data_IF_583850690017
#
_entry.id   IF_583850690017
#
_cell.length_a   1.000
_cell.length_b   1.000
_cell.length_c   1.000
_cell.angle_alpha   90.00
_cell.angle_beta   90.00
_cell.angle_gamma   90.00
#
_symmetry.space_group_name_H-M   'P 1'
#
loop_
_entity.id
_entity.type
_entity.pdbx_description
1 polymer ?
#
# COMPACT_ATOMS: atom_id res chain seq x y z
N UNK A 1 17.86 -10.25 -59.64
CA UNK A 1 17.26 -9.89 -60.54
C UNK A 1 15.63 -9.86 -59.21
N UNK A 2 14.59 -9.01 -59.68
CA UNK A 2 13.39 -9.00 -58.92
C UNK A 2 12.95 -8.39 -57.44
N UNK A 3 12.68 -7.82 -57.21
CA UNK A 3 12.30 -6.90 -56.61
C UNK A 3 10.67 -7.41 -56.01
N UNK A 4 10.46 -7.65 -54.35
CA UNK A 4 8.93 -7.43 -54.23
C UNK A 4 8.90 -6.69 -52.94
N UNK A 5 8.12 -5.27 -53.34
CA UNK A 5 7.83 -4.58 -52.20
C UNK A 5 6.48 -5.02 -51.34
N UNK A 6 6.24 -4.58 -50.43
CA UNK A 6 5.13 -4.98 -49.19
C UNK A 6 4.22 -3.82 -49.30
N UNK A 7 2.97 -4.52 -49.79
CA UNK A 7 1.63 -3.94 -49.66
C UNK A 7 1.43 -3.38 -48.21
N UNK A 8 1.14 -1.91 -48.65
CA UNK A 8 0.79 -1.47 -47.21
C UNK A 8 -0.84 -1.52 -47.31
N UNK A 9 -1.76 -2.46 -46.21
CA UNK A 9 -2.73 -2.10 -45.76
C UNK A 9 -2.94 -0.71 -44.88
N UNK A 10 -3.76 -0.31 -45.30
CA UNK A 10 -4.87 0.95 -44.72
C UNK A 10 -5.76 0.88 -43.74
N UNK A 11 -6.45 1.08 -42.21
CA UNK A 11 -7.03 0.82 -41.78
C UNK A 11 -7.87 2.76 -41.84
N UNK A 12 -9.00 2.00 -41.34
CA UNK A 12 -10.12 3.03 -41.98
C UNK A 12 -10.17 4.03 -40.57
N UNK A 13 -9.68 5.80 -40.56
CA UNK A 13 -10.20 6.76 -40.02
C UNK A 13 -11.26 6.78 -39.49
N UNK A 14 -12.16 6.41 -38.32
CA UNK A 14 -13.33 6.58 -37.35
C UNK A 14 -13.48 8.04 -37.13
N UNK A 15 -13.70 9.01 -37.73
CA UNK A 15 -14.39 10.26 -37.21
C UNK A 15 -15.22 10.39 -36.35
N UNK A 16 -14.99 10.79 -34.50
CA UNK A 16 -15.65 10.98 -33.81
C UNK A 16 -16.35 12.73 -34.10
N UNK A 17 -18.03 12.70 -34.52
CA UNK A 17 -18.69 13.59 -34.05
C UNK A 17 -18.90 14.36 -33.09
N UNK A 18 -18.50 16.13 -32.95
CA UNK A 18 -18.74 16.51 -31.79
C UNK A 18 -20.47 16.65 -31.76
N UNK A 19 -20.63 16.45 -29.89
CA UNK A 19 -21.88 17.35 -29.88
C UNK A 19 -21.74 18.10 -28.74
N UNK A 20 -21.77 19.22 -29.22
CA UNK A 20 -22.09 20.58 -28.51
C UNK A 20 -22.96 20.33 -26.96
N UNK A 21 -22.60 20.41 -25.82
CA UNK A 21 -23.92 20.72 -24.56
C UNK A 21 -23.76 21.44 -23.85
N UNK A 22 -24.58 22.88 -24.10
CA UNK A 22 -24.81 24.08 -23.35
C UNK A 22 -24.87 24.02 -21.82
N UNK A 23 -24.11 24.70 -20.93
CA UNK A 23 -24.45 25.33 -19.68
C UNK A 23 -25.26 25.96 -19.82
N UNK A 24 -26.43 26.05 -19.37
CA UNK A 24 -27.48 26.82 -18.38
C UNK A 24 -26.80 27.46 -16.94
N UNK A 25 -26.34 28.61 -17.02
CA UNK A 25 -26.15 28.68 -15.40
C UNK A 25 -27.23 29.44 -15.06
N UNK A 26 -27.90 28.89 -13.47
CA UNK A 26 -28.68 29.38 -12.73
C UNK A 26 -28.23 30.18 -11.95
N UNK A 27 -28.09 31.41 -12.04
CA UNK A 27 -28.62 32.05 -10.96
C UNK A 27 -29.08 32.55 -9.93
N UNK A 28 -29.45 32.71 -8.26
CA UNK A 28 -30.51 32.64 -7.61
C UNK A 28 -30.27 33.99 -6.88
N UNK A 29 -30.86 35.06 -7.37
CA UNK A 29 -31.22 36.19 -7.02
C UNK A 29 -32.64 36.33 -5.77
N UNK A 30 -32.48 35.60 -4.87
CA UNK A 30 -33.24 36.48 -3.70
C UNK A 30 -32.93 37.20 -2.76
N UNK A 31 -34.30 38.27 -2.87
CA UNK A 31 -33.95 39.62 -1.98
C UNK A 31 -34.04 39.65 -0.17
N UNK A 32 -33.21 40.30 0.47
CA UNK A 32 -33.42 40.01 1.75
C UNK A 32 -34.56 40.94 2.38
N UNK A 33 -36.01 40.64 2.97
CA UNK A 33 -36.44 41.70 3.61
C UNK A 33 -36.01 42.90 4.96
N UNK A 34 -35.81 43.99 5.07
CA UNK A 34 -35.85 44.84 6.26
C UNK A 34 -36.88 44.40 7.01
N UNK A 35 -36.77 44.89 8.50
CA UNK A 35 -37.22 44.77 9.36
C UNK A 35 -37.01 44.61 11.11
N UNK A 36 -35.82 45.04 11.55
CA UNK A 36 -35.98 44.69 13.11
C UNK A 36 -36.52 46.15 13.57
N UNK A 37 -37.48 46.16 14.29
CA UNK A 37 -37.79 46.60 15.66
C UNK A 37 -36.99 46.54 17.23
N UNK A 38 -36.30 47.57 17.35
CA UNK A 38 -35.55 47.76 18.44
C UNK A 38 -36.24 48.08 19.40
N UNK A 39 -36.31 46.95 21.13
CA UNK A 39 -37.03 47.14 22.46
C UNK A 39 -36.17 48.15 23.22
N UNK A 40 -35.77 48.73 23.74
CA UNK A 40 -35.65 49.64 25.13
C UNK A 40 -36.13 48.79 26.46
N UNK A 41 -34.77 48.92 27.18
CA UNK A 41 -34.81 48.69 28.79
C UNK A 41 -36.15 48.66 29.37
N UNK A 42 -36.00 46.94 30.09
CA UNK A 42 -36.40 47.13 31.74
C UNK A 42 -35.37 46.47 32.61
N UNK A 43 -35.04 47.22 33.72
CA UNK A 43 -34.52 47.47 34.98
C UNK A 43 -34.81 45.67 35.54
N UNK A 44 -33.61 45.30 36.00
CA UNK A 44 -33.53 44.62 37.12
C UNK A 44 -34.73 44.26 38.37
N UNK A 45 -34.71 42.86 38.75
CA UNK A 45 -34.48 42.63 39.81
C UNK A 45 -33.35 41.34 39.90
N UNK A 46 -32.64 41.23 41.28
CA UNK A 46 -31.62 40.57 41.73
C UNK A 46 -32.29 38.87 41.80
N UNK A 47 -31.09 38.39 41.96
CA UNK A 47 -31.35 36.79 42.17
C UNK A 47 -29.57 36.39 42.14
N UNK A 48 -29.79 36.59 43.78
CA UNK A 48 -28.74 35.83 44.15
C UNK A 48 -28.46 33.87 44.13
N UNK A 49 -27.40 33.51 43.98
CA UNK A 49 -27.27 32.32 44.15
C UNK A 49 -27.37 31.24 42.85
N UNK A 50 -25.95 31.45 42.45
CA UNK A 50 -25.73 30.02 40.97
C UNK A 50 -24.59 29.67 41.13
N UNK A 51 -24.38 28.60 41.96
CA UNK A 51 -22.85 28.10 41.99
C UNK A 51 -22.02 27.98 41.08
N UNK A 52 -20.56 28.29 40.86
CA UNK A 52 -19.69 28.23 40.14
C UNK A 52 -19.65 27.42 38.59
N UNK A 53 -20.11 27.50 37.37
CA UNK A 53 -19.22 27.36 35.77
C UNK A 53 -17.93 27.36 35.94
N UNK A 54 -17.16 26.40 36.69
CA UNK A 54 -15.60 26.16 36.41
C UNK A 54 -15.72 24.30 35.62
N UNK A 55 -15.28 24.55 35.05
CA UNK A 55 -14.92 23.01 34.64
C UNK A 55 -15.83 22.71 33.00
N UNK A 56 -15.38 23.32 31.85
CA UNK A 56 -15.98 22.59 30.80
C UNK A 56 -14.70 22.61 29.61
N UNK A 57 -13.38 22.73 30.99
CA UNK A 57 -12.18 23.24 29.68
C UNK A 57 -11.67 21.87 29.06
N UNK A 58 -12.03 21.40 28.12
CA UNK A 58 -11.06 20.77 27.12
C UNK A 58 -11.49 18.81 26.97
N UNK A 59 -12.58 18.74 26.65
CA UNK A 59 -12.66 17.65 25.72
C UNK A 59 -12.58 17.68 24.42
N UNK A 60 -11.35 18.08 24.07
CA UNK A 60 -10.65 18.07 22.41
C UNK A 60 -10.83 16.52 22.02
N UNK A 61 -12.35 16.03 21.57
CA UNK A 61 -12.53 14.86 20.75
C UNK A 61 -11.67 14.80 19.95
N UNK A 62 -9.98 14.01 19.97
CA UNK A 62 -9.69 13.63 19.49
C UNK A 62 -10.39 12.76 18.53
N UNK A 63 -10.72 13.06 17.22
CA UNK A 63 -10.99 12.02 15.96
C UNK A 63 -10.03 11.03 16.06
N UNK A 64 -9.85 10.49 16.47
CA UNK A 64 -8.89 8.71 16.64
C UNK A 64 -9.41 8.47 14.65
N UNK A 65 -8.77 9.11 13.58
CA UNK A 65 -8.81 8.22 12.30
C UNK A 65 -9.17 6.92 12.55
N UNK A 66 -9.88 6.37 12.96
CA UNK A 66 -10.07 4.57 12.65
C UNK A 66 -9.18 4.40 11.30
N UNK A 67 -8.10 3.74 10.94
CA UNK A 67 -7.98 3.62 10.35
C UNK A 67 -8.36 2.32 9.37
N UNK A 68 -9.60 2.45 8.98
CA UNK A 68 -10.09 1.35 8.14
C UNK A 68 -8.97 0.66 7.20
N UNK A 69 -8.83 -0.36 7.31
CA UNK A 69 -8.18 -1.76 6.20
C UNK A 69 -8.35 -1.55 4.71
N UNK A 70 -7.76 -1.96 3.99
CA UNK A 70 -8.14 -1.71 2.61
C UNK A 70 -8.69 -3.08 2.21
N UNK A 71 -9.95 -2.65 1.70
CA UNK A 71 -10.22 -4.22 1.01
C UNK A 71 -10.34 -5.50 2.17
N UNK A 72 -11.01 -4.85 3.23
CA UNK A 72 -11.07 -5.92 4.54
C UNK A 72 -11.99 -6.84 3.93
N UNK A 73 -13.19 -6.92 3.78
CA UNK A 73 -13.86 -7.86 3.29
C UNK A 73 -13.40 -8.44 2.34
N UNK A 74 -12.82 -8.68 1.61
CA UNK A 74 -12.54 -9.11 0.49
C UNK A 74 -11.25 -10.04 1.02
N UNK A 75 -10.47 -9.60 1.48
CA UNK A 75 -9.17 -10.45 2.59
C UNK A 75 -10.26 -10.99 3.33
N UNK A 76 -10.69 -10.77 4.06
CA UNK A 76 -11.65 -12.14 5.22
C UNK A 76 -12.12 -12.99 4.12
N UNK A 77 -12.80 -12.64 3.44
CA UNK A 77 -13.97 -13.50 2.25
C UNK A 77 -12.91 -14.39 1.86
N UNK A 78 -11.66 -14.48 1.14
CA UNK A 78 -10.80 -15.47 0.79
C UNK A 78 -10.04 -15.91 2.25
N UNK A 79 -9.81 -15.94 3.45
CA UNK A 79 -8.93 -16.38 4.41
C UNK A 79 -9.82 -17.10 5.44
N UNK A 80 -11.00 -16.88 5.44
CA UNK A 80 -12.80 -17.44 6.31
C UNK A 80 -12.67 -18.97 5.82
N UNK A 81 -12.29 -19.03 4.21
CA UNK A 81 -12.33 -20.47 3.71
C UNK A 81 -11.45 -21.26 3.54
N UNK A 82 -10.43 -20.95 4.45
CA UNK A 82 -9.46 -21.97 4.50
C UNK A 82 -9.33 -22.78 5.37
N UNK A 83 -8.90 -23.96 6.01
CA UNK A 83 -8.67 -25.09 6.72
C UNK A 83 -8.17 -24.10 8.37
N UNK A 84 -8.84 -25.22 9.08
CA UNK A 84 -7.96 -24.73 10.82
C UNK A 84 -6.65 -24.61 11.02
N UNK A 85 -6.18 -23.03 11.47
CA UNK A 85 -4.90 -23.43 11.12
C UNK A 85 -4.18 -22.05 12.09
N UNK A 86 -2.86 -21.53 11.64
CA UNK A 86 -2.34 -20.33 11.65
C UNK A 86 -2.24 -19.79 10.18
N UNK A 87 -3.09 -18.18 10.53
CA UNK A 87 -2.99 -17.10 9.57
C UNK A 87 -1.66 -16.69 10.25
N UNK A 88 -0.73 -16.01 8.99
CA UNK A 88 0.28 -15.20 9.28
C UNK A 88 -0.09 -13.64 8.28
N UNK A 89 0.08 -12.72 9.38
CA UNK A 89 -0.13 -11.50 8.99
C UNK A 89 1.29 -10.69 9.17
N UNK A 90 1.55 -11.02 7.08
CA UNK A 90 3.38 -10.24 6.91
C UNK A 90 3.72 -8.79 7.11
N UNK A 91 2.36 -8.43 7.11
CA UNK A 91 2.53 -6.68 7.19
C UNK A 91 1.66 -6.32 8.43
N UNK A 92 1.50 -6.93 9.82
CA UNK A 92 0.28 -6.73 10.58
C UNK A 92 -0.17 -4.78 10.53
N UNK A 93 0.96 -3.99 10.42
CA UNK A 93 0.48 -2.64 10.41
C UNK A 93 -0.24 -2.33 12.14
N UNK A 94 -1.24 -1.66 11.88
CA UNK A 94 -1.83 -1.47 13.02
C UNK A 94 -2.80 -2.24 13.42
N UNK A 95 -2.74 -3.73 12.59
CA UNK A 95 -4.03 -4.88 13.21
C UNK A 95 -5.03 -5.02 12.67
N UNK A 96 -5.35 -4.29 12.05
CA UNK A 96 -6.67 -4.18 11.66
C UNK A 96 -7.42 -5.74 10.62
N UNK A 97 -6.62 -5.82 9.70
CA UNK A 97 -6.59 -6.98 9.12
C UNK A 97 -6.77 -8.04 9.98
N UNK A 98 -5.70 -8.30 10.95
CA UNK A 98 -5.33 -9.62 11.55
C UNK A 98 -6.50 -9.53 12.47
N UNK A 99 -6.90 -8.56 13.11
CA UNK A 99 -8.45 -8.71 14.14
C UNK A 99 -9.54 -9.09 13.52
N UNK A 100 -9.91 -8.36 12.18
CA UNK A 100 -11.28 -8.57 11.29
C UNK A 100 -11.19 -10.25 11.19
N UNK A 101 -9.50 -11.16 10.98
CA UNK A 101 -9.85 -12.49 10.56
C UNK A 101 -10.18 -13.54 11.75
N UNK A 102 -9.72 -12.67 12.87
CA UNK A 102 -9.68 -13.59 14.29
C UNK A 102 -11.14 -13.43 14.91
N UNK A 103 -11.97 -12.22 14.14
CA UNK A 103 -12.87 -11.69 14.53
C UNK A 103 -13.82 -12.87 13.75
N UNK A 104 -13.80 -13.24 12.55
CA UNK A 104 -14.10 -14.02 11.54
C UNK A 104 -14.58 -15.27 11.70
N UNK A 105 -13.27 -16.12 12.80
CA UNK A 105 -13.04 -17.23 12.82
C UNK A 105 -12.36 -17.87 14.36
N UNK A 106 -12.89 -18.53 14.50
CA UNK A 106 -12.61 -19.10 16.29
C UNK A 106 -11.33 -19.48 16.37
N UNK A 107 -11.63 -20.74 15.70
CA UNK A 107 -10.63 -21.93 15.50
C UNK A 107 -9.14 -21.32 14.62
N UNK A 108 -9.23 -20.10 14.21
CA UNK A 108 -7.83 -19.48 13.71
C UNK A 108 -7.14 -19.07 14.74
N UNK A 109 -5.13 -19.16 14.51
CA UNK A 109 -5.04 -18.29 15.41
C UNK A 109 -4.06 -17.49 14.32
N UNK A 110 -3.27 -16.37 14.66
CA UNK A 110 -2.70 -15.63 13.70
C UNK A 110 -1.44 -15.29 14.73
N UNK A 111 -0.56 -15.12 13.73
CA UNK A 111 1.14 -14.35 13.89
C UNK A 111 1.68 -13.06 13.01
N UNK A 112 1.35 -12.15 13.39
CA UNK A 112 1.60 -10.78 12.61
C UNK A 112 3.02 -10.33 12.45
N UNK A 113 3.60 -9.80 12.03
CA UNK A 113 4.75 -9.72 11.86
C UNK A 113 4.79 -8.10 11.08
N UNK A 114 5.74 -7.13 11.47
CA UNK A 114 6.27 -6.09 10.99
C UNK A 114 7.76 -5.49 11.49
N UNK A 115 7.99 -4.68 10.26
CA UNK A 115 9.61 -4.78 10.69
C UNK A 115 9.82 -2.62 11.62
N UNK A 116 8.57 -2.31 11.93
CA UNK A 116 8.33 -1.18 11.98
C UNK A 116 8.08 -1.11 14.19
N UNK A 117 8.47 -0.57 14.61
CA UNK A 117 8.14 -0.76 16.45
C UNK A 117 7.21 -0.20 16.45
N UNK A 118 6.86 0.91 15.71
CA UNK A 118 5.40 1.28 16.19
C UNK A 118 4.46 0.43 15.87
N UNK A 119 4.08 0.14 14.53
CA UNK A 119 3.60 -1.16 13.75
C UNK A 119 3.29 -2.15 15.23
N UNK A 120 4.32 -2.78 15.80
CA UNK A 120 4.10 -3.82 16.18
C UNK A 120 3.73 -3.55 17.50
N UNK A 121 3.78 -2.26 18.35
CA UNK A 121 3.60 -1.87 19.67
C UNK A 121 1.82 -1.74 19.35
N UNK A 122 1.33 -1.04 18.48
CA UNK A 122 -0.12 -0.78 17.97
C UNK A 122 -0.94 -1.88 17.66
N UNK A 123 0.09 -2.77 16.74
CA UNK A 123 -0.93 -4.24 17.05
C UNK A 123 -0.89 -4.93 18.17
N UNK A 124 0.23 -5.13 18.55
CA UNK A 124 -0.06 -5.68 19.88
C UNK A 124 -0.80 -5.32 20.56
N UNK A 125 -1.39 -4.29 21.13
CA UNK A 125 -2.31 -3.36 21.87
C UNK A 125 -3.55 -3.94 21.15
N UNK A 126 -3.80 -3.88 20.44
CA UNK A 126 -4.89 -4.06 18.86
C UNK A 126 -5.39 -5.59 19.23
N UNK A 127 -4.42 -6.38 19.34
CA UNK A 127 -4.82 -7.94 19.19
C UNK A 127 -4.65 -8.33 21.03
N UNK A 128 -4.22 -7.29 21.89
CA UNK A 128 -4.38 -8.26 23.39
C UNK A 128 -5.46 -8.62 23.74
N UNK A 129 -6.68 -8.41 23.58
CA UNK A 129 -8.06 -9.12 23.10
C UNK A 129 -8.50 -10.68 22.83
N UNK A 130 -7.23 -11.27 22.16
CA UNK A 130 -7.14 -12.28 21.29
C UNK A 130 -7.13 -13.20 22.66
N UNK A 131 -6.05 -12.85 23.22
CA UNK A 131 -4.85 -13.47 24.06
C UNK A 131 -3.92 -14.34 23.85
N UNK A 132 -3.79 -16.05 23.43
CA UNK A 132 -3.11 -16.88 23.17
C UNK A 132 -3.54 -16.82 21.83
N UNK A 133 -4.32 -16.55 21.07
CA UNK A 133 -4.49 -16.57 19.26
C UNK A 133 -4.13 -15.53 18.55
N UNK A 134 -3.34 -14.61 19.06
CA UNK A 134 -2.84 -13.59 18.64
C UNK A 134 -1.42 -13.58 18.72
N UNK A 135 -0.33 -13.42 17.92
CA UNK A 135 1.22 -12.92 18.55
C UNK A 135 1.88 -12.11 17.47
N UNK A 136 2.38 -11.34 17.61
CA UNK A 136 2.89 -10.03 17.10
C UNK A 136 4.64 -10.14 17.41
N UNK A 137 4.95 -10.35 16.51
CA UNK A 137 6.85 -10.30 15.86
C UNK A 137 7.49 -9.28 15.10
N UNK A 138 8.12 -8.26 15.87
CA UNK A 138 9.32 -7.71 15.45
C UNK A 138 10.72 -8.87 14.24
N UNK A 139 9.63 -8.14 13.09
CA UNK A 139 10.62 -9.33 11.90
C UNK A 139 10.01 -8.62 10.75
N UNK A 140 10.86 -8.48 9.72
CA UNK A 140 10.51 -8.19 8.14
C UNK A 140 9.62 -9.32 7.39
N UNK A 141 8.68 -9.55 6.66
CA UNK A 141 8.62 -11.08 5.96
C UNK A 141 9.26 -11.72 5.19
N UNK A 142 10.44 -11.42 4.78
CA UNK A 142 11.58 -12.33 4.70
C UNK A 142 11.97 -13.50 5.81
N UNK A 143 12.04 -13.10 6.68
CA UNK A 143 12.41 -13.71 7.95
C UNK A 143 10.84 -14.76 8.66
N UNK A 144 9.86 -15.09 7.73
CA UNK A 144 8.70 -15.50 8.15
C UNK A 144 8.90 -17.32 8.07
N UNK A 145 9.65 -17.75 7.93
CA UNK A 145 9.80 -19.17 7.49
C UNK A 145 10.26 -19.46 9.29
N UNK A 146 11.29 -18.49 9.76
CA UNK A 146 11.58 -18.55 11.40
C UNK A 146 11.09 -18.25 12.30
N UNK A 147 9.71 -17.22 11.51
CA UNK A 147 8.61 -16.62 12.50
C UNK A 147 7.83 -18.21 13.11
N UNK A 148 7.47 -18.85 12.22
CA UNK A 148 6.66 -19.71 11.87
C UNK A 148 7.33 -20.47 12.41
N UNK A 149 8.22 -21.42 12.39
CA UNK A 149 8.93 -22.76 12.75
C UNK A 149 8.55 -22.29 14.56
N UNK A 150 8.67 -20.69 14.77
CA UNK A 150 9.35 -20.90 16.45
C UNK A 150 7.60 -21.03 16.89
N UNK A 151 6.84 -20.17 16.46
CA UNK A 151 5.50 -19.94 17.23
C UNK A 151 4.15 -20.65 16.81
N UNK A 152 4.19 -21.41 15.41
CA UNK A 152 3.29 -22.25 14.87
C UNK A 152 3.01 -23.41 15.58
N UNK A 153 4.38 -23.97 16.35
CA UNK A 153 4.40 -24.85 17.33
C UNK A 153 3.88 -26.35 16.68
N UNK A 154 3.85 -26.48 14.94
CA UNK A 154 3.94 -27.66 14.61
C UNK A 154 2.51 -27.83 13.66
N UNK A 155 1.61 -26.57 14.04
CA UNK A 155 0.42 -25.95 13.34
C UNK A 155 0.36 -25.90 11.80
N UNK A 156 -0.58 -26.12 11.29
CA UNK A 156 -0.55 -26.29 9.64
C UNK A 156 -0.63 -24.71 9.19
N UNK A 157 0.02 -23.87 8.20
CA UNK A 157 -0.54 -22.36 8.07
C UNK A 157 -1.35 -22.46 7.07
N UNK A 158 -2.84 -22.37 7.37
CA UNK A 158 -3.66 -22.23 6.72
C UNK A 158 -4.18 -20.89 6.12
N UNK A 159 -2.91 -19.46 5.95
CA UNK A 159 -3.09 -18.59 5.10
C UNK A 159 -1.70 -18.01 5.32
N UNK A 160 -1.84 -16.86 4.17
CA UNK A 160 -0.91 -15.95 4.57
C UNK A 160 -1.30 -14.27 3.81
N UNK A 161 -1.22 -13.77 4.14
CA UNK A 161 -1.63 -12.86 4.04
C UNK A 161 -0.17 -11.16 3.76
N UNK A 162 -0.77 -10.19 2.96
CA UNK A 162 0.12 -9.24 2.87
C UNK A 162 -0.52 -8.16 2.56
N UNK A 163 -0.42 -6.81 3.22
CA UNK A 163 -0.60 -5.80 2.61
C UNK A 163 0.28 -4.67 2.45
N UNK A 164 0.89 -4.68 1.28
CA UNK A 164 1.93 -4.14 0.81
C UNK A 164 1.76 -2.30 1.12
N UNK A 165 3.05 -1.50 0.81
CA UNK A 165 3.38 -0.64 1.33
C UNK A 165 3.51 0.30 2.51
N UNK A 166 2.97 1.60 2.38
CA UNK A 166 3.18 1.98 4.06
C UNK A 166 2.21 2.12 4.96
N UNK A 167 2.16 2.49 5.93
CA UNK A 167 0.96 2.41 7.12
C UNK A 167 0.66 4.08 6.98
N UNK A 168 -0.58 4.36 7.40
CA UNK A 168 -0.74 6.11 7.61
C UNK A 168 -0.17 6.26 8.37
N UNK A 169 0.54 5.79 9.69
CA UNK A 169 1.12 6.64 10.87
C UNK A 169 2.42 6.87 10.06
N UNK A 170 3.23 6.15 9.12
CA UNK A 170 4.64 6.30 8.47
C UNK A 170 4.67 7.86 7.27
N UNK A 171 3.19 7.66 6.71
CA UNK A 171 3.04 8.85 6.07
C UNK A 171 2.39 10.28 6.72
N UNK A 172 1.66 10.13 7.91
CA UNK A 172 1.55 11.05 8.51
C UNK A 172 2.55 11.97 9.54
N UNK A 173 3.72 11.40 9.85
CA UNK A 173 4.61 11.79 10.73
C UNK A 173 5.86 12.07 10.22
N UNK A 174 5.65 13.25 10.16
CA UNK A 174 6.82 14.21 9.35
C UNK A 174 8.71 13.51 9.30
N UNK A 175 8.50 13.55 10.86
CA UNK A 175 10.10 12.68 11.67
C UNK A 175 10.40 11.24 10.50
N UNK A 176 9.36 10.76 10.09
CA UNK A 176 9.65 9.80 9.61
C UNK A 176 10.18 9.62 7.99
N UNK A 177 10.07 11.12 7.44
CA UNK A 177 10.34 11.31 6.14
C UNK A 177 9.57 10.16 4.71
N UNK A 178 8.28 9.71 5.06
CA UNK A 178 8.02 8.99 3.96
C UNK A 178 6.90 9.89 3.00
N UNK A 179 6.61 11.31 3.66
CA UNK A 179 5.49 12.21 3.04
C UNK A 179 6.54 12.80 2.01
N UNK A 180 5.94 13.20 0.81
CA UNK A 180 6.99 14.71 0.63
C UNK A 180 5.57 16.07 0.90
N UNK A 181 4.69 15.76 1.66
CA UNK A 181 3.62 16.86 2.12
C UNK A 181 4.22 17.83 3.55
N UNK A 182 5.09 17.10 4.09
CA UNK A 182 5.23 17.30 5.46
C UNK A 182 7.28 17.58 5.56
N UNK A 183 7.38 19.00 5.68
CA UNK A 183 9.32 19.03 5.73
C UNK A 183 9.94 18.14 7.36
N UNK A 184 10.59 17.39 6.88
CA UNK A 184 11.22 16.32 7.93
C UNK A 184 12.54 15.49 8.01
N UNK A 185 13.39 15.10 8.69
CA UNK A 185 14.24 14.08 8.22
C UNK A 185 14.09 13.13 7.07
N UNK A 186 14.83 13.08 5.99
CA UNK A 186 14.79 12.32 5.00
C UNK A 186 15.72 10.63 5.17
N UNK A 187 14.49 9.90 6.32
CA UNK A 187 14.74 8.82 6.71
C UNK A 187 14.29 7.28 5.68
N UNK A 188 13.11 7.77 5.94
CA UNK A 188 12.20 6.64 4.89
C UNK A 188 12.22 5.40 5.03
N UNK A 189 13.38 4.63 6.25
CA UNK A 189 13.29 3.95 6.78
C UNK A 189 12.49 3.21 7.65
N UNK A 190 11.30 1.52 7.48
CA UNK A 190 10.33 1.28 8.17
C UNK A 190 11.26 0.57 9.46
N UNK A 191 12.05 0.07 9.08
CA UNK A 191 13.45 -0.15 10.50
C UNK A 191 13.92 0.56 10.54
N UNK A 192 13.83 1.08 11.51
CA UNK A 192 14.95 2.22 12.01
C UNK A 192 16.43 1.97 12.82
N UNK A 193 16.33 0.66 12.17
CA UNK A 193 17.88 0.31 13.47
C UNK A 193 18.35 -0.38 12.16
N UNK A 194 18.08 -0.84 11.39
CA UNK A 194 18.65 -1.31 9.94
C UNK A 194 18.85 -0.13 8.72
N UNK A 195 19.95 -0.88 7.57
CA UNK A 195 20.27 0.11 6.61
C UNK A 195 20.48 1.25 6.62
N UNK A 196 20.70 2.20 5.11
CA UNK A 196 20.77 3.26 4.88
C UNK A 196 19.28 4.23 5.12
N UNK A 197 19.70 5.34 5.88
CA UNK A 197 18.58 6.30 4.99
C UNK A 197 18.29 6.36 3.93
N UNK A 198 16.97 7.29 3.67
CA UNK A 198 17.13 7.93 2.09
C UNK A 198 18.45 9.65 1.85
N UNK A 199 18.42 9.81 2.92
CA UNK A 199 19.55 10.86 2.81
C UNK A 199 20.97 10.21 2.42
N UNK A 200 21.09 9.29 3.09
CA UNK A 200 22.16 8.79 2.93
C UNK A 200 22.48 8.04 1.65
N UNK A 201 21.41 7.70 1.12
CA UNK A 201 21.24 7.10 -0.43
C UNK A 201 21.80 8.30 -1.66
N UNK A 202 20.78 9.34 -1.10
CA UNK A 202 21.09 10.53 -2.21
C UNK A 202 22.46 11.10 -2.34
N UNK A 203 22.93 11.51 -1.28
CA UNK A 203 23.91 12.06 -0.99
C UNK A 203 25.35 10.80 -1.09
N UNK A 204 25.15 9.57 -1.37
CA UNK A 204 26.22 8.61 -1.60
C UNK A 204 26.08 7.81 -2.98
N UNK A 205 25.07 7.96 -3.39
CA UNK A 205 25.00 6.88 -4.58
C UNK A 205 25.58 7.88 -5.99
N UNK A 206 25.89 7.69 -7.20
CA UNK A 206 27.13 7.90 -8.04
C UNK A 206 25.33 8.25 -8.93
N UNK A 207 25.76 9.21 -9.61
CA UNK A 207 24.29 9.73 -11.04
C UNK A 207 24.11 8.68 -11.85
N UNK A 208 24.67 8.08 -11.89
CA UNK A 208 24.27 6.19 -12.81
C UNK A 208 23.38 5.65 -11.87
N UNK A 209 23.93 5.09 -11.18
CA UNK A 209 23.27 4.35 -9.44
C UNK A 209 21.35 5.52 -9.50
N UNK A 210 21.62 6.36 -9.26
CA UNK A 210 20.43 6.83 -8.74
C UNK A 210 19.52 7.10 -10.15
N UNK A 211 20.13 7.40 -11.36
CA UNK A 211 19.34 7.16 -12.18
C UNK A 211 18.44 5.94 -12.97
N UNK A 212 18.97 5.33 -12.89
CA UNK A 212 18.48 2.97 -12.84
C UNK A 212 17.56 3.03 -11.43
N UNK A 213 18.06 4.08 -10.53
CA UNK A 213 17.00 3.52 -9.41
C UNK A 213 15.59 4.05 -9.48
N UNK A 214 16.03 5.52 -10.49
CA UNK A 214 14.59 6.15 -10.71
C UNK A 214 13.56 5.66 -11.69
N UNK A 215 14.52 5.03 -12.96
CA UNK A 215 14.29 4.48 -13.81
C UNK A 215 13.10 3.16 -13.42
N UNK A 216 14.10 2.43 -12.74
CA UNK A 216 13.17 1.48 -12.43
C UNK A 216 11.70 1.52 -11.84
N UNK A 217 11.79 2.38 -11.07
CA UNK A 217 10.66 2.91 -10.30
C UNK A 217 9.63 3.87 -10.70
N UNK A 218 10.12 3.93 -12.36
CA UNK A 218 8.50 4.40 -13.18
C UNK A 218 8.97 5.82 -13.25
N UNK A 219 10.26 6.66 -13.22
CA UNK A 219 9.93 8.11 -13.56
C UNK A 219 11.37 8.08 -14.55
N UNK A 220 11.28 7.00 -15.40
CA UNK A 220 12.63 6.79 -16.69
C UNK A 220 12.71 7.43 -17.35
N UNK A 221 11.77 8.45 -17.44
CA UNK A 221 11.62 9.88 -18.66
C UNK A 221 13.07 11.10 -18.09
N UNK A 222 12.45 11.17 -16.80
CA UNK A 222 12.89 12.46 -16.16
C UNK A 222 14.49 11.67 -15.15
N UNK A 223 14.45 10.50 -15.11
CA UNK A 223 15.48 9.72 -14.50
C UNK A 223 16.91 10.37 -14.43
N UNK A 224 17.47 10.62 -15.13
CA UNK A 224 18.81 11.69 -15.35
C UNK A 224 18.89 12.81 -15.10
N UNK A 225 18.43 13.60 -15.49
CA UNK A 225 18.25 14.76 -14.47
C UNK A 225 17.58 15.46 -13.32
N UNK A 226 16.85 14.18 -13.04
CA UNK A 226 16.72 13.95 -11.39
C UNK A 226 18.09 13.71 -10.96
N UNK A 227 18.45 12.91 -11.24
CA UNK A 227 19.66 12.34 -10.40
C UNK A 227 21.02 13.02 -10.78
N UNK A 228 21.14 14.30 -12.00
CA UNK A 228 22.25 15.28 -11.89
C UNK A 228 21.70 16.65 -10.83
N UNK A 229 20.44 16.35 -11.12
CA UNK A 229 20.27 17.44 -10.16
C UNK A 229 20.00 17.33 -8.77
N UNK A 230 19.82 16.61 -7.75
CA UNK A 230 20.04 15.80 -6.65
C UNK A 230 21.81 15.95 -6.40
N UNK A 231 22.52 15.24 -7.36
CA UNK A 231 23.86 15.62 -7.14
C UNK A 231 24.55 16.85 -7.07
N UNK A 232 24.23 17.77 -7.90
CA UNK A 232 24.45 19.28 -7.77
C UNK A 232 23.67 20.45 -6.69
N UNK A 233 22.89 19.49 -6.26
CA UNK A 233 22.37 20.16 -4.66
C UNK A 233 22.65 19.51 -3.68
N UNK A 234 23.53 18.12 -3.55
CA UNK A 234 23.93 18.17 -1.97
C UNK A 234 24.44 18.99 -1.34
N UNK A 235 24.53 18.89 0.05
CA UNK A 235 23.73 17.65 0.53
C UNK A 235 22.43 18.04 0.73
N UNK A 236 21.77 16.57 0.99
CA UNK A 236 20.28 16.48 1.05
C UNK A 236 19.78 15.63 2.57
N UNK A 237 19.31 17.01 3.36
CA UNK A 237 18.95 16.12 4.53
C UNK A 237 17.60 16.36 5.11
N UNK A 238 16.56 17.26 4.37
CA UNK A 238 14.94 16.90 4.61
C UNK A 238 14.55 16.76 3.04
N UNK A 239 12.95 16.32 3.60
CA UNK A 239 12.17 15.90 2.25
C UNK A 239 11.68 17.16 1.36
N UNK A 240 11.65 18.72 2.81
CA UNK A 240 11.61 19.51 1.90
C UNK A 240 12.40 20.23 0.64
N UNK A 241 13.74 19.90 1.17
CA UNK A 241 14.54 20.37 0.39
C UNK A 241 14.77 19.06 -0.77
N UNK A 242 14.56 17.96 -1.28
CA UNK A 242 14.57 16.72 -1.95
C UNK A 242 13.26 17.45 -2.59
N UNK A 243 11.62 18.06 -2.19
CA UNK A 243 11.18 18.50 -3.12
C UNK A 243 11.79 19.33 -4.10
N UNK A 244 11.88 20.60 -3.45
CA UNK A 244 12.47 21.65 -3.91
C UNK A 244 13.52 21.51 -4.94
N UNK A 245 14.23 20.11 -5.11
CA UNK A 245 15.43 19.92 -6.13
C UNK A 245 14.75 19.43 -7.15
N UNK A 246 13.64 18.46 -6.64
CA UNK A 246 12.86 17.22 -7.78
C UNK A 246 12.36 18.52 -8.39
N UNK A 247 11.19 19.48 -7.83
CA UNK A 247 10.50 20.30 -8.80
C UNK A 247 11.29 21.82 -9.52
N UNK A 248 12.53 21.84 -9.27
CA UNK A 248 13.71 22.94 -9.63
C UNK A 248 14.06 22.11 -11.39
N UNK A 249 14.10 21.13 -10.88
CA UNK A 249 14.85 19.89 -12.19
C UNK A 249 13.77 18.99 -13.14
N UNK A 250 12.21 19.60 -12.60
CA UNK A 250 11.20 19.07 -13.59
C UNK A 250 10.38 19.82 -14.63
N UNK A 251 10.75 19.15 -15.96
CA UNK A 251 9.79 20.46 -16.82
C UNK A 251 8.73 21.25 -16.42
N UNK A 252 8.33 22.16 -17.14
CA UNK A 252 7.07 22.75 -16.63
C UNK A 252 5.28 22.01 -17.01
N UNK A 253 5.81 21.20 -18.00
CA UNK A 253 4.86 20.26 -19.11
C UNK A 253 4.49 18.88 -17.53
N UNK A 254 6.09 18.47 -17.09
CA UNK A 254 5.94 17.74 -15.91
C UNK A 254 5.33 17.49 -14.78
N UNK A 255 5.57 18.82 -14.40
CA UNK A 255 4.48 19.61 -13.15
C UNK A 255 3.43 19.70 -13.45
N UNK A 256 2.81 19.50 -14.60
CA UNK A 256 1.53 19.91 -14.28
C UNK A 256 0.27 18.44 -14.64
N UNK A 257 1.36 17.48 -14.69
CA UNK A 257 0.81 16.09 -14.90
C UNK A 257 -0.03 15.51 -13.10
N UNK A 258 -1.11 14.67 -13.49
CA UNK A 258 -2.31 14.66 -12.21
C UNK A 258 -0.80 13.94 -11.18
N UNK A 259 -1.19 14.51 -9.84
CA UNK A 259 0.10 13.90 -8.47
C UNK A 259 0.35 14.92 -8.59
N UNK A 260 1.42 14.90 -7.94
CA UNK A 260 2.67 15.25 -6.85
C UNK A 260 3.87 14.94 -7.96
N UNK A 261 5.32 15.63 -8.39
CA UNK A 261 5.84 15.90 -8.67
C UNK A 261 7.03 14.69 -8.54
N UNK A 262 7.08 15.11 -6.90
CA UNK A 262 7.63 14.22 -5.67
C UNK A 262 7.37 12.81 -6.00
N UNK A 263 5.90 12.50 -5.96
CA UNK A 263 5.40 11.16 -5.15
C UNK A 263 6.07 9.82 -6.14
N UNK A 264 6.81 10.09 -7.10
CA UNK A 264 7.67 8.77 -7.98
C UNK A 264 9.22 8.78 -7.25
N UNK A 265 9.94 9.65 -7.19
CA UNK A 265 11.01 9.78 -6.80
C UNK A 265 11.31 9.49 -5.21
N UNK A 266 9.80 9.81 -4.24
CA UNK A 266 9.85 9.48 -2.66
C UNK A 266 10.00 7.99 -2.90
N UNK A 267 8.53 7.66 -4.16
CA UNK A 267 8.27 6.00 -4.17
C UNK A 267 9.85 5.47 -4.10
N UNK A 268 10.66 5.52 -5.24
CA UNK A 268 12.02 4.65 -6.18
C UNK A 268 12.73 5.07 -4.57
N UNK A 269 12.78 6.16 -3.89
CA UNK A 269 14.03 6.01 -2.85
C UNK A 269 13.18 4.84 -1.21
N UNK A 270 12.00 5.01 -1.27
CA UNK A 270 11.38 4.23 -0.47
C UNK A 270 11.99 2.69 -0.43
N UNK A 271 11.50 2.15 -2.25
CA UNK A 271 11.75 0.78 -2.39
C UNK A 271 13.23 0.71 -2.15
N UNK A 272 14.07 1.52 -2.76
CA UNK A 272 15.58 1.08 -2.22
C UNK A 272 15.47 1.45 -0.66
N UNK A 273 15.05 1.82 0.23
CA UNK A 273 15.79 2.08 1.43
C UNK A 273 14.93 0.87 1.80
N UNK A 274 14.23 0.14 1.50
CA UNK A 274 13.69 -0.97 2.61
C UNK A 274 13.94 -2.11 1.69
N UNK A 275 14.35 -2.29 0.75
CA UNK A 275 14.59 -3.64 -0.14
C UNK A 275 13.26 -3.80 -0.99
N UNK A 276 12.52 -3.30 -0.88
CA UNK A 276 10.90 -3.98 -0.79
C UNK A 276 11.19 -4.74 -1.75
N UNK A 277 10.99 -4.75 -3.06
CA UNK A 277 10.90 -5.71 -4.05
C UNK A 277 11.64 -7.10 -4.12
N UNK A 278 12.71 -6.91 -3.56
CA UNK A 278 14.15 -8.33 -3.07
C UNK A 278 13.42 -8.98 -1.86
N UNK A 279 12.78 -8.28 -0.62
CA UNK A 279 12.50 -9.04 0.41
C UNK A 279 11.17 -9.19 -0.16
N UNK A 280 9.95 -8.94 -0.57
CA UNK A 280 8.85 -9.33 -1.68
C UNK A 280 8.56 -10.88 -1.54
N UNK A 281 10.02 -10.67 -2.80
CA UNK A 281 9.89 -12.55 -3.89
C UNK A 281 10.67 -13.35 -2.58
N UNK A 282 11.65 -13.32 -1.94
CA UNK A 282 11.62 -13.80 -0.67
C UNK A 282 10.55 -13.96 0.17
N UNK A 283 9.56 -13.25 0.54
CA UNK A 283 8.20 -13.35 1.21
C UNK A 283 7.38 -14.26 0.74
N UNK A 284 7.19 -13.76 -0.76
CA UNK A 284 5.93 -14.14 -1.45
C UNK A 284 6.78 -16.23 -1.66
N UNK A 285 7.92 -16.18 -1.38
CA UNK A 285 8.40 -17.60 -2.09
C UNK A 285 8.03 -18.66 -0.73
N UNK A 286 8.65 -17.62 0.40
CA UNK A 286 8.08 -18.55 1.85
C UNK A 286 6.96 -18.82 1.74
N UNK A 287 6.12 -17.74 2.14
CA UNK A 287 4.71 -17.70 1.69
C UNK A 287 4.22 -19.24 1.32
N UNK A 288 4.43 -19.28 0.18
CA UNK A 288 3.52 -20.67 -0.80
C UNK A 288 4.39 -21.24 -0.56
N UNK A 289 5.54 -21.69 0.05
CA UNK A 289 6.26 -22.85 0.74
C UNK A 289 5.80 -23.26 1.85
N UNK A 290 5.36 -22.36 2.79
CA UNK A 290 4.49 -23.23 3.88
C UNK A 290 2.91 -23.05 4.40
N UNK A 291 2.96 -22.86 2.83
CA UNK A 291 1.01 -23.51 3.22
C UNK A 291 0.84 -24.77 3.17
N UNK A 292 0.00 -24.92 4.08
CA UNK A 292 -0.91 -26.36 4.12
C UNK A 292 -1.61 -26.56 2.77
N UNK A 293 -2.09 -27.70 2.53
CA UNK A 293 -3.20 -28.37 1.55
C UNK A 293 -4.39 -27.17 1.89
N UNK A 294 -4.75 -26.56 0.70
CA UNK A 294 -6.03 -25.58 0.34
C UNK A 294 -6.12 -24.69 1.50
N UNK A 295 -4.56 -24.02 1.88
CA UNK A 295 -4.43 -22.70 2.42
C UNK A 295 -3.78 -21.52 1.45
N UNK A 296 -4.17 -20.52 1.56
CA UNK A 296 -4.61 -19.31 1.04
C UNK A 296 -3.30 -18.33 0.61
N UNK A 297 -2.89 -17.88 -0.16
CA UNK A 297 -1.45 -16.59 0.22
C UNK A 297 -2.54 -15.24 -0.89
N UNK A 298 -2.90 -14.49 0.17
CA UNK A 298 -3.60 -12.95 -0.33
C UNK A 298 -2.77 -12.03 -0.15
N UNK A 299 -2.35 -11.39 -1.41
CA UNK A 299 -1.88 -9.91 -1.70
C UNK A 299 -2.59 -8.60 -2.01
N UNK A 300 -2.75 -7.81 -1.23
CA UNK A 300 -2.74 -6.47 -1.20
C UNK A 300 -1.73 -5.78 -1.89
N UNK A 301 -1.36 -4.85 -3.15
CA UNK A 301 -0.25 -4.24 -3.72
C UNK A 301 -0.84 -3.18 -4.46
N UNK A 302 -0.33 -2.12 -3.74
CA UNK A 302 -0.62 -0.56 -4.08
C UNK A 302 0.28 0.20 -5.67
N UNK A 303 1.23 -0.26 -5.96
CA UNK A 303 2.03 0.03 -7.10
C UNK A 303 1.94 -1.10 -8.49
N UNK A 304 2.30 -1.08 -9.40
CA UNK A 304 2.64 -1.70 -11.13
C UNK A 304 4.14 -2.96 -10.51
N UNK A 305 4.90 -2.14 -9.77
CA UNK A 305 6.48 -3.39 -9.56
C UNK A 305 5.98 -4.72 -8.63
N UNK A 306 5.36 -4.27 -7.62
CA UNK A 306 4.59 -5.54 -6.48
C UNK A 306 3.73 -6.34 -7.47
N UNK A 307 2.62 -5.22 -8.02
CA UNK A 307 1.84 -6.36 -8.71
C UNK A 307 2.33 -7.56 -9.86
N UNK A 308 3.42 -6.97 -10.68
CA UNK A 308 4.11 -7.86 -11.43
C UNK A 308 4.69 -8.68 -10.96
N UNK A 309 5.35 -8.00 -9.82
CA UNK A 309 6.05 -9.44 -8.91
C UNK A 309 5.21 -10.44 -8.19
N UNK A 310 3.84 -10.36 -7.67
CA UNK A 310 2.98 -11.15 -7.07
C UNK A 310 2.61 -12.10 -8.37
N UNK A 311 2.33 -10.95 -9.53
CA UNK A 311 1.92 -12.55 -10.49
C UNK A 311 2.89 -13.10 -11.05
N UNK A 312 3.86 -12.79 -11.18
CA UNK A 312 5.28 -13.57 -11.69
C UNK A 312 5.16 -15.06 -10.76
N UNK A 313 5.50 -14.58 -9.01
CA UNK A 313 5.36 -15.43 -8.13
C UNK A 313 4.68 -16.55 -8.76
N UNK A 314 3.32 -16.34 -8.52
CA UNK A 314 2.14 -17.12 -8.61
C UNK A 314 1.89 -17.82 -9.59
N UNK A 315 2.35 -17.15 -11.07
CA UNK A 315 2.34 -18.14 -11.90
C UNK A 315 3.30 -18.55 -11.98
N UNK A 316 4.36 -18.73 -11.96
CA UNK A 316 5.42 -19.66 -11.55
C UNK A 316 5.04 -20.88 -10.52
N UNK A 317 4.69 -20.40 -9.20
CA UNK A 317 4.14 -21.35 -8.47
C UNK A 317 3.17 -22.60 -8.82
N UNK A 318 2.36 -21.92 -9.56
CA UNK A 318 0.92 -22.40 -10.47
C UNK A 318 1.64 -23.62 -11.52
N UNK A 319 2.64 -23.16 -12.68
CA UNK A 319 3.19 -24.08 -13.42
C UNK A 319 4.36 -24.75 -13.06
N UNK A 320 4.95 -24.91 -11.75
CA UNK A 320 6.22 -25.33 -11.24
C UNK A 320 7.16 -24.82 -12.40
N UNK A 321 6.95 -23.51 -12.62
CA UNK A 321 8.25 -23.11 -13.47
C UNK A 321 8.35 -24.03 -15.13
N UNK A 322 7.26 -24.17 -15.38
CA UNK A 322 7.56 -24.81 -16.70
C UNK A 322 7.69 -23.60 -17.89
N UNK A 323 8.99 -24.15 -18.35
CA UNK A 323 9.31 -23.54 -20.22
C UNK A 323 9.27 -24.09 -21.31
N UNK A 324 8.07 -25.34 -20.99
CA UNK A 324 7.97 -25.53 -22.18
C UNK A 324 6.82 -24.58 -23.42
N UNK A 325 6.61 -25.04 -24.82
CA UNK A 325 6.03 -24.38 -25.69
C UNK A 325 4.50 -23.90 -24.69
N UNK A 326 3.61 -22.76 -25.24
CA UNK A 326 2.56 -23.08 -24.87
C UNK A 326 1.48 -24.27 -26.17
N UNK A 327 0.72 -24.83 -25.50
CA UNK A 327 0.24 -25.97 -26.36
C UNK A 327 0.42 -26.68 -27.03
N UNK A 328 1.47 -27.11 -26.37
CA UNK A 328 2.60 -28.56 -26.77
C UNK A 328 2.17 -29.43 -25.05
N UNK A 329 2.84 -30.66 -25.00
CA UNK A 329 2.42 -31.76 -23.71
C UNK A 329 4.30 -31.22 -23.12
N UNK A 330 3.67 -30.93 -22.01
CA UNK A 330 4.43 -30.60 -21.06
C UNK A 330 5.52 -32.16 -20.54
N UNK A 331 6.96 -31.20 -21.14
CA UNK A 331 8.32 -32.60 -21.09
C UNK A 331 8.93 -32.43 -20.13
N UNK A 332 9.02 -31.42 -19.37
CA UNK A 332 9.95 -30.93 -18.43
C UNK A 332 9.31 -31.46 -17.01
N UNK A 333 8.43 -32.14 -16.57
CA UNK A 333 8.46 -32.68 -15.62
C UNK A 333 7.62 -31.68 -14.38
N UNK A 334 7.53 -30.13 -14.59
CA UNK A 334 7.28 -28.90 -13.88
C UNK A 334 5.85 -29.93 -13.30
N UNK A 335 5.72 -29.29 -12.30
CA UNK A 335 4.24 -29.74 -11.27
C UNK A 335 3.99 -28.46 -10.59
N UNK A 336 2.87 -27.49 -10.56
CA UNK A 336 2.40 -26.88 -10.31
C UNK A 336 1.92 -26.75 -8.89
N UNK A 337 2.15 -25.87 -7.56
CA UNK A 337 1.87 -26.45 -6.38
C UNK A 337 1.29 -25.39 -5.88
N UNK A 338 0.79 -24.67 -6.91
CA UNK A 338 -1.19 -23.51 -6.24
C UNK A 338 -1.88 -23.48 -7.46
N UNK A 339 -3.21 -23.11 -7.08
CA UNK A 339 -4.18 -22.75 -8.23
C UNK A 339 -4.04 -21.17 -7.84
N UNK A 340 -3.99 -20.25 -8.64
CA UNK A 340 -3.98 -18.71 -9.13
C UNK A 340 -5.85 -18.44 -8.86
N UNK A 341 -6.52 -17.81 -7.85
CA UNK A 341 -7.60 -17.64 -7.32
C UNK A 341 -8.24 -16.45 -8.16
N UNK A 342 -7.47 -15.60 -8.27
CA UNK A 342 -7.64 -14.12 -9.22
C UNK A 342 -6.86 -14.37 -10.57
N UNK A 343 -7.47 -14.63 -11.32
CA UNK A 343 -7.05 -14.57 -13.26
C UNK A 343 -6.72 -12.91 -13.64
N UNK A 344 -7.39 -12.16 -13.10
CA UNK A 344 -6.97 -10.88 -13.15
C UNK A 344 -6.67 -10.01 -11.59
N UNK A 345 -6.25 -8.85 -11.38
CA UNK A 345 -6.18 -8.30 -9.93
C UNK A 345 -7.71 -8.02 -9.50
N UNK A 346 -8.35 -8.14 -8.75
CA UNK A 346 -9.61 -7.45 -7.95
C UNK A 346 -9.32 -6.02 -7.63
N UNK A 347 -10.05 -5.48 -7.75
CA UNK A 347 -9.80 -3.56 -7.23
C UNK A 347 -11.08 -3.22 -6.15
N UNK A 348 -10.68 -2.57 -5.59
CA UNK A 348 -11.68 -2.21 -4.60
C UNK A 348 -12.97 -1.46 -5.19
N UNK A 349 -13.98 -1.95 -4.12
CA UNK A 349 -14.98 -1.79 -4.48
C UNK A 349 -15.50 -0.10 -4.72
N UNK A 350 -16.72 0.64 -5.54
CA UNK A 350 -17.01 2.54 -5.65
C UNK A 350 -17.15 2.51 -4.22
N UNK A 351 -17.67 1.50 -3.59
CA UNK A 351 -18.18 1.68 -2.22
C UNK A 351 -17.02 2.17 -1.39
N UNK A 352 -16.59 1.25 -1.16
CA UNK A 352 -14.99 1.57 -0.32
C UNK A 352 -14.15 2.11 -0.83
N UNK A 353 -14.33 2.81 -2.42
CA UNK A 353 -12.89 4.17 -2.56
C UNK A 353 -14.00 5.36 -2.24
N UNK A 354 -15.22 5.52 -2.13
CA UNK A 354 -16.39 6.57 -1.50
C UNK A 354 -15.85 6.65 -0.15
N UNK A 355 -15.15 5.26 0.93
CA UNK A 355 -15.02 5.80 2.10
C UNK A 355 -13.63 5.63 2.51
N UNK A 356 -12.48 4.89 1.26
CA UNK A 356 -11.46 4.34 1.81
C UNK A 356 -10.57 4.91 -0.07
N UNK A 357 -9.99 6.69 0.05
CA UNK A 357 -9.42 6.94 -1.18
C UNK A 357 -8.22 6.03 -1.42
N UNK A 358 -7.64 5.70 -0.17
CA UNK A 358 -6.38 4.68 -0.26
C UNK A 358 -6.51 3.47 -0.99
N UNK A 359 -7.54 2.92 -1.07
CA UNK A 359 -7.55 1.83 -1.58
C UNK A 359 -7.87 2.04 -3.38
N UNK A 360 -7.74 3.17 -3.98
CA UNK A 360 -7.53 3.35 -5.02
C UNK A 360 -6.57 2.74 -6.01
N UNK A 361 -5.34 2.48 -5.32
CA UNK A 361 -4.59 1.88 -6.23
C UNK A 361 -4.11 0.42 -5.59
N UNK A 362 -5.33 -0.32 -4.42
CA UNK A 362 -4.78 -1.53 -4.37
C UNK A 362 -5.52 -2.39 -5.57
N UNK A 363 -4.65 -3.43 -5.65
CA UNK A 363 -5.07 -4.86 -6.03
C UNK A 363 -4.73 -6.25 -5.62
N UNK A 364 -5.72 -7.03 -5.24
CA UNK A 364 -5.68 -8.32 -4.48
C UNK A 364 -5.46 -9.09 -5.43
N UNK A 365 -4.65 -10.11 -5.38
CA UNK A 365 -4.44 -11.21 -5.82
C UNK A 365 -4.25 -12.20 -4.73
N UNK A 366 -4.76 -13.42 -4.91
CA UNK A 366 -4.73 -14.53 -4.14
C UNK A 366 -4.81 -16.34 -5.20
N UNK A 367 -3.47 -16.81 -4.37
CA UNK A 367 -3.42 -18.40 -4.76
C UNK A 367 -3.93 -19.04 -3.62
N UNK A 368 -3.87 -20.64 -3.71
CA UNK A 368 -4.33 -21.29 -2.47
C UNK A 368 -2.97 -22.92 -2.84
N UNK A 369 -2.75 -23.54 -2.18
CA UNK A 369 -1.88 -24.59 -2.39
C UNK A 369 -3.09 -25.66 -2.70
N UNK A 370 -2.28 -26.52 -3.80
CA UNK A 370 -3.14 -27.42 -3.86
C UNK A 370 -2.62 -28.64 -3.11
N UNK A 371 -3.55 -29.94 -2.71
CA UNK A 371 -3.36 -30.95 -2.44
C UNK A 371 -1.60 -31.90 -3.08
N UNK A 372 -0.88 -32.37 -2.25
CA UNK A 372 0.15 -32.99 -2.85
C UNK A 372 -0.17 -33.95 -3.38
N UNK A 373 -0.30 -34.23 -5.19
CA UNK A 373 -0.65 -35.37 -5.64
C UNK A 373 0.16 -36.51 -5.39
N UNK A 374 -0.16 -37.29 -4.74
CA UNK A 374 -0.01 -38.77 -4.60
C UNK A 374 1.18 -38.80 -5.63
N UNK A 375 2.52 -39.12 -5.62
CA UNK A 375 2.91 -39.38 -6.87
C UNK A 375 2.94 -41.21 -7.07
#
# INVERSE_FOLDING_TARGET
MSNGLPVALALPVRRRSSKCNSWVACSPSAEVPDGIPTLSALSHPHFEGCPSLELVAGLQMTQEFEHTPVMVTEVVAMLEQVPAGVLVDATVGGGGHAAALLDAREDHQLIGLDADDAAVAESSARLARFGERARVVKARFDEMTQVVSTWAHGRPVAGVMFDLGVSSPQLDRAERGFSYRFDGPLDMRMDQSRGPTAAELVNSLSAAELTQLFADNGEGRFARRLAEGIIASRPIETTGRLVEVIEANLPGVARKRPGHPAKRVFQALRIAVNEELDVLEVGLESALSLLAPQGRCVVLSYHSGEDRLVKRCFARAATGGCTCPPGLPCVCGAIGTVRVLTRGARLASPAELARNPRASSARLRAAERLFEVAA
#
